data_IF_410288805489
#
_entry.id   IF_410288805489
#
_cell.length_a   1.000
_cell.length_b   1.000
_cell.length_c   1.000
_cell.angle_alpha   90.00
_cell.angle_beta   90.00
_cell.angle_gamma   90.00
#
_symmetry.space_group_name_H-M   'P 1'
#
loop_
_entity.id
_entity.type
_entity.pdbx_description
1 polymer ?
#
# COMPACT_ATOMS: atom_id res chain seq x y z
N UNK A 1 -12.19 3.52 -21.42
CA UNK A 1 -11.91 3.71 -19.91
C UNK A 1 -12.88 4.74 -19.79
N UNK A 2 -13.54 4.17 -18.48
CA UNK A 2 -14.60 4.92 -17.49
C UNK A 2 -13.65 6.07 -16.41
N UNK A 3 -14.59 7.35 -16.41
CA UNK A 3 -14.53 8.50 -15.53
C UNK A 3 -13.46 7.98 -13.81
N UNK A 4 -14.09 6.83 -13.83
CA UNK A 4 -13.61 6.52 -12.34
C UNK A 4 -12.42 5.63 -12.60
N UNK A 5 -11.91 5.37 -13.56
CA UNK A 5 -10.73 4.59 -13.90
C UNK A 5 -9.50 5.97 -14.09
N UNK A 6 -9.80 6.46 -14.92
CA UNK A 6 -8.70 8.11 -14.70
C UNK A 6 -8.47 8.56 -13.40
N UNK A 7 -9.70 9.02 -12.91
CA UNK A 7 -9.35 8.85 -11.36
C UNK A 7 -8.40 8.25 -10.41
N UNK A 8 -8.56 6.64 -10.64
CA UNK A 8 -7.44 6.20 -9.97
C UNK A 8 -6.14 5.78 -10.59
N UNK A 9 -5.87 5.94 -11.19
CA UNK A 9 -4.72 6.28 -12.15
C UNK A 9 -4.32 7.99 -11.81
N UNK A 10 -4.95 8.95 -11.50
CA UNK A 10 -4.60 10.26 -11.71
C UNK A 10 -4.04 10.11 -10.05
N UNK A 11 -4.71 9.53 -8.69
CA UNK A 11 -4.43 9.02 -7.89
C UNK A 11 -3.10 8.41 -7.39
N UNK A 12 -3.17 7.58 -8.25
CA UNK A 12 -2.01 6.62 -8.22
C UNK A 12 -0.82 6.98 -8.66
N UNK A 13 -0.82 8.02 -9.35
CA UNK A 13 0.34 8.90 -10.26
C UNK A 13 0.48 10.04 -8.83
N UNK A 14 -0.29 10.59 -8.13
CA UNK A 14 -0.29 11.52 -6.96
C UNK A 14 0.23 10.72 -5.79
N UNK A 15 0.03 9.61 -5.80
CA UNK A 15 1.13 8.76 -4.59
C UNK A 15 2.53 8.19 -4.87
N UNK A 16 2.40 8.03 -6.06
CA UNK A 16 3.75 7.71 -6.45
C UNK A 16 4.76 8.45 -6.35
N UNK A 17 4.38 10.17 -6.58
CA UNK A 17 5.31 11.16 -6.14
C UNK A 17 4.91 12.08 -5.18
N UNK A 18 4.33 11.33 -3.99
CA UNK A 18 4.26 11.65 -2.76
C UNK A 18 3.55 13.25 -1.92
N UNK A 19 2.68 13.14 -3.95
CA UNK A 19 1.44 14.32 -3.30
C UNK A 19 0.33 13.53 -3.07
N UNK A 20 0.33 13.50 -1.48
CA UNK A 20 -0.31 12.41 -0.78
C UNK A 20 -2.24 13.75 -0.55
N UNK A 21 -1.91 14.56 -0.65
CA UNK A 21 -3.54 15.18 -0.25
C UNK A 21 -4.60 15.42 -1.93
N UNK A 22 -3.61 15.69 -2.93
CA UNK A 22 -4.25 15.55 -3.97
C UNK A 22 -4.20 14.06 -4.45
N UNK A 23 -3.60 12.89 -3.98
CA UNK A 23 -4.24 11.59 -4.69
C UNK A 23 -5.62 11.14 -3.27
N UNK A 24 -5.42 11.87 -2.27
CA UNK A 24 -6.43 12.09 -1.38
C UNK A 24 -7.92 12.65 -2.37
N UNK A 25 -8.16 13.50 -3.04
CA UNK A 25 -8.84 14.59 -3.80
C UNK A 25 -9.26 13.44 -4.93
N UNK A 26 -8.08 13.04 -5.14
CA UNK A 26 -8.66 12.14 -6.55
C UNK A 26 -9.23 11.09 -6.26
N UNK A 27 -9.31 10.14 -5.29
CA UNK A 27 -9.88 9.02 -4.91
C UNK A 27 -11.08 9.16 -4.16
N UNK A 28 -11.44 10.40 -3.25
CA UNK A 28 -12.79 10.69 -3.00
C UNK A 28 -13.83 10.57 -3.87
N UNK A 29 -13.38 11.30 -4.96
CA UNK A 29 -14.09 11.48 -5.72
C UNK A 29 -14.51 9.93 -6.64
N UNK A 30 -13.78 9.06 -6.51
CA UNK A 30 -14.21 7.43 -6.79
C UNK A 30 -15.26 6.79 -5.91
N UNK A 31 -16.38 5.96 -6.64
CA UNK A 31 -17.63 5.39 -5.48
C UNK A 31 -17.11 3.97 -5.72
N UNK A 32 -16.24 2.99 -4.66
CA UNK A 32 -16.16 2.05 -5.10
C UNK A 32 -16.83 0.84 -5.44
N UNK A 33 -18.09 1.30 -4.97
CA UNK A 33 -19.58 0.03 -5.23
C UNK A 33 -19.67 0.47 -6.79
N UNK A 34 -19.55 1.26 -7.74
CA UNK A 34 -19.21 1.36 -9.01
C UNK A 34 -17.95 0.61 -9.55
N UNK A 35 -17.32 0.20 -8.85
CA UNK A 35 -16.10 -0.50 -9.58
C UNK A 35 -16.27 -1.91 -9.20
N UNK A 36 -15.67 -2.71 -10.78
CA UNK A 36 -15.42 -4.16 -11.01
C UNK A 36 -14.38 -4.10 -10.12
N UNK A 37 -14.70 -5.46 -9.47
CA UNK A 37 -13.67 -6.31 -8.03
C UNK A 37 -12.34 -5.62 -8.59
N UNK A 38 -11.67 -6.30 -9.57
CA UNK A 38 -10.53 -6.05 -9.57
C UNK A 38 -9.75 -4.23 -9.44
N UNK A 39 -10.63 -3.20 -9.83
CA UNK A 39 -10.33 -2.17 -9.83
C UNK A 39 -10.87 -1.60 -8.47
N UNK A 40 -11.84 -2.24 -7.85
CA UNK A 40 -12.05 -1.98 -6.36
C UNK A 40 -10.79 -2.23 -5.10
N UNK A 41 -9.72 -3.47 -5.54
CA UNK A 41 -9.26 -4.25 -5.04
C UNK A 41 -7.31 -2.28 -5.49
N UNK A 42 -7.66 -1.96 -6.47
CA UNK A 42 -6.54 -1.08 -6.44
C UNK A 42 -7.11 0.11 -5.83
N UNK A 43 -8.33 0.18 -5.01
CA UNK A 43 -9.07 1.68 -4.99
C UNK A 43 -8.84 1.52 -3.50
N UNK A 44 -8.73 0.26 -2.62
CA UNK A 44 -8.54 -0.19 -1.05
C UNK A 44 -7.19 -0.24 -0.84
N UNK A 45 -6.19 -0.55 -2.08
CA UNK A 45 -4.93 -0.32 -1.68
C UNK A 45 -4.20 1.12 -1.75
N UNK A 46 -5.20 1.96 -2.75
CA UNK A 46 -4.41 3.40 -2.75
C UNK A 46 -4.69 4.09 -1.68
N UNK A 47 -6.08 3.42 -1.11
CA UNK A 47 -6.89 4.52 -0.03
C UNK A 47 -6.10 3.78 1.50
N UNK A 48 -5.58 2.22 1.65
CA UNK A 48 -4.96 2.02 3.01
C UNK A 48 -3.98 2.64 2.88
N UNK A 49 -2.59 3.00 1.76
CA UNK A 49 -1.60 3.62 1.68
C UNK A 49 -2.03 4.88 2.47
N UNK A 50 -2.84 5.72 1.81
CA UNK A 50 -2.76 6.81 2.13
C UNK A 50 -2.96 6.86 3.73
N UNK A 51 -3.92 5.84 4.32
CA UNK A 51 -4.89 5.95 5.77
C UNK A 51 -3.60 5.38 6.55
N UNK A 52 -2.18 5.43 6.17
CA UNK A 52 -0.88 4.83 6.86
C UNK A 52 -0.27 6.32 7.59
N UNK A 53 -0.46 7.46 7.35
CA UNK A 53 -0.03 8.77 7.68
C UNK A 53 -0.48 8.62 8.58
N UNK A 54 -1.71 8.52 9.04
CA UNK A 54 -2.85 8.92 10.55
C UNK A 54 -3.62 7.71 11.04
N UNK A 55 -3.82 6.61 10.34
CA UNK A 55 -4.26 5.55 10.63
C UNK A 55 -4.24 4.41 10.37
N UNK A 56 -2.83 3.76 11.52
CA UNK A 56 -2.47 2.54 10.68
C UNK A 56 -3.32 1.56 10.99
N UNK A 57 -4.35 1.26 11.97
CA UNK A 57 -5.39 0.48 11.58
C UNK A 57 -6.45 0.40 11.00
N UNK A 58 -7.08 1.43 10.36
CA UNK A 58 -7.55 1.89 8.75
C UNK A 58 -6.68 0.92 7.71
N UNK A 59 -5.20 1.61 7.88
CA UNK A 59 -4.58 1.25 6.86
C UNK A 59 -4.47 -0.74 6.36
N UNK A 60 -4.04 -0.81 7.44
CA UNK A 60 -4.36 -2.86 7.20
C UNK A 60 -5.43 -3.29 7.17
N UNK A 61 -6.44 -2.94 7.71
CA UNK A 61 -8.17 -3.46 7.10
C UNK A 61 -8.51 -2.58 5.51
N UNK A 62 -8.23 -1.69 5.29
CA UNK A 62 -8.17 -1.07 3.90
C UNK A 62 -7.00 -2.02 2.65
N UNK A 63 -6.00 -2.39 3.70
CA UNK A 63 -4.81 -2.86 2.51
C UNK A 63 -5.21 -4.78 2.75
N UNK A 64 -5.89 -5.18 3.76
CA UNK A 64 -6.55 -6.72 3.72
C UNK A 64 -7.27 -6.71 2.86
N UNK A 65 -8.49 -5.99 2.38
CA UNK A 65 -9.52 -5.65 1.80
C UNK A 65 -9.04 -5.90 0.46
N UNK A 66 -7.87 -5.32 -0.31
CA UNK A 66 -7.40 -4.81 -1.49
C UNK A 66 -6.80 -6.30 -1.61
N UNK A 67 -5.99 -7.53 -0.91
CA UNK A 67 -5.69 -8.79 -1.04
C UNK A 67 -6.67 -9.55 -1.71
N UNK A 68 -8.17 -9.14 -0.55
CA UNK A 68 -9.25 -10.11 -0.82
C UNK A 68 -9.80 -9.86 -2.29
N UNK A 69 -9.90 -8.96 -2.70
CA UNK A 69 -10.91 -8.14 -3.98
C UNK A 69 -9.84 -8.66 -4.83
N UNK A 70 -8.88 -9.21 -4.82
CA UNK A 70 -7.90 -10.24 -6.34
C UNK A 70 -7.64 -9.06 -6.47
N UNK A 71 -5.83 -8.42 -6.46
CA UNK A 71 -5.60 -7.64 -7.31
C UNK A 71 -4.52 -8.96 -8.12
N UNK A 72 -4.92 -8.53 -9.69
CA UNK A 72 -4.57 -9.39 -10.79
C UNK A 72 -2.82 -10.45 -10.75
N UNK A 73 -1.71 -8.32 -10.65
CA UNK A 73 -0.30 -8.98 -10.77
C UNK A 73 0.47 -9.20 -9.52
N UNK A 74 1.25 -9.98 -9.40
CA UNK A 74 2.22 -10.11 -8.89
C UNK A 74 2.84 -9.03 -7.74
N UNK A 75 3.40 -8.06 -9.21
CA UNK A 75 3.76 -7.10 -8.79
C UNK A 75 2.95 -5.81 -7.56
N UNK A 76 1.45 -6.01 -7.93
CA UNK A 76 0.45 -5.06 -7.13
C UNK A 76 0.15 -6.13 -5.11
N UNK A 77 -0.15 -7.11 -5.68
CA UNK A 77 -0.07 -8.07 -4.15
C UNK A 77 1.37 -8.28 -3.39
N UNK A 78 2.39 -7.81 -4.07
CA UNK A 78 4.10 -7.47 -3.25
C UNK A 78 3.76 -5.86 -2.89
N UNK A 79 3.19 -5.41 -3.39
CA UNK A 79 3.25 -3.73 -3.10
C UNK A 79 2.77 -3.18 -1.52
N UNK A 80 0.93 -4.32 -1.90
CA UNK A 80 0.27 -4.24 -0.74
C UNK A 80 1.02 -5.07 0.87
N UNK A 81 1.41 -5.86 0.33
CA UNK A 81 2.42 -6.59 1.66
C UNK A 81 3.75 -6.12 1.60
N UNK A 82 4.15 -5.17 1.25
CA UNK A 82 5.21 -4.50 1.45
C UNK A 82 4.51 -3.47 2.29
N UNK A 83 3.55 -2.68 2.40
CA UNK A 83 3.03 -2.26 3.23
C UNK A 83 2.00 -2.45 4.49
N UNK A 84 1.54 -3.77 4.11
CA UNK A 84 1.42 -4.45 5.10
C UNK A 84 2.07 -4.42 6.30
N UNK A 85 3.77 -4.88 6.01
CA UNK A 85 5.00 -5.07 6.41
C UNK A 85 5.32 -3.93 7.17
N UNK A 86 5.18 -2.55 6.64
CA UNK A 86 5.22 -1.45 7.30
C UNK A 86 4.47 -1.04 8.82
N UNK A 87 3.10 -1.41 8.18
CA UNK A 87 1.77 -1.04 9.14
C UNK A 87 2.29 -2.23 10.48
N UNK A 88 2.89 -3.62 10.09
CA UNK A 88 3.09 -4.12 11.11
C UNK A 88 4.59 -4.07 11.73
N UNK A 89 5.09 -3.65 11.19
CA UNK A 89 6.46 -2.73 11.79
C UNK A 89 6.29 -1.65 12.80
N UNK A 90 5.34 -0.57 12.59
CA UNK A 90 4.93 0.53 13.00
C UNK A 90 4.06 -0.04 14.47
N UNK A 91 3.42 -1.31 13.91
CA UNK A 91 2.90 -1.56 15.18
C UNK A 91 3.13 -2.70 16.14
N UNK A 92 4.78 -2.46 15.84
CA UNK A 92 5.14 -3.55 16.58
C UNK A 92 5.30 -4.99 17.01
N UNK A 93 4.98 -5.69 15.71
CA UNK A 93 4.59 -7.03 15.15
C UNK A 93 5.68 -7.56 14.56
N UNK A 94 6.71 -7.35 14.45
CA UNK A 94 8.33 -7.95 13.87
C UNK A 94 8.15 -9.26 13.11
N UNK A 95 7.23 -10.10 13.91
CA UNK A 95 6.99 -11.73 13.34
C UNK A 95 6.48 -11.54 12.09
N UNK A 96 5.36 -10.94 12.09
CA UNK A 96 4.29 -10.62 10.76
C UNK A 96 4.89 -9.39 10.09
N UNK A 97 5.51 -8.48 10.03
CA UNK A 97 6.48 -7.70 9.24
C UNK A 97 7.22 -8.77 7.89
N UNK A 98 8.23 -9.71 9.06
CA UNK A 98 8.75 -10.30 8.52
C UNK A 98 7.94 -11.62 7.47
N UNK A 99 7.07 -11.66 7.81
CA UNK A 99 6.53 -12.88 6.79
C UNK A 99 6.22 -12.30 5.68
N UNK A 100 5.22 -11.06 5.92
CA UNK A 100 4.76 -10.14 5.00
C UNK A 100 5.80 -9.52 4.24
N UNK A 101 7.23 -9.54 4.45
CA UNK A 101 8.34 -9.06 3.70
C UNK A 101 8.78 -9.90 2.87
N UNK A 102 8.81 -11.46 3.38
CA UNK A 102 9.39 -12.67 2.50
C UNK A 102 8.26 -12.93 1.38
N UNK A 103 6.91 -12.58 1.72
CA UNK A 103 6.55 -13.14 0.47
C UNK A 103 5.89 -11.59 -0.25
N UNK A 104 6.47 -10.78 0.17
CA UNK A 104 6.22 -9.66 -0.77
C UNK A 104 7.88 -9.72 -1.91
N UNK A 105 8.99 -10.31 -1.30
CA UNK A 105 10.31 -10.66 -1.77
C UNK A 105 9.86 -11.29 -3.48
N UNK A 106 8.83 -12.84 -2.79
CA UNK A 106 8.70 -13.76 -3.68
C UNK A 106 7.90 -13.30 -4.58
N UNK A 107 7.12 -12.18 -4.99
CA UNK A 107 5.66 -11.68 -5.59
C UNK A 107 6.83 -10.63 -6.44
N UNK A 108 7.78 -10.08 -5.95
CA UNK A 108 8.32 -9.06 -6.82
C UNK A 108 9.58 -9.82 -7.60
N UNK A 109 9.04 -9.81 -8.84
CA UNK A 109 10.21 -10.69 -9.48
C UNK A 109 10.69 -10.11 -10.20
N UNK A 110 10.70 -9.03 -10.68
CA UNK A 110 11.76 -8.44 -11.38
C UNK A 110 12.16 -7.17 -10.78
N UNK A 111 12.25 -6.67 -9.12
CA UNK A 111 13.14 -6.49 -8.37
C UNK A 111 12.60 -4.90 -8.10
N UNK A 112 11.29 -4.50 -8.56
CA UNK A 112 10.43 -3.34 -9.11
C UNK A 112 10.70 -2.57 -7.06
N UNK A 113 10.70 -3.34 -6.39
CA UNK A 113 10.63 -2.70 -5.03
C UNK A 113 11.55 -3.01 -4.12
N UNK A 114 12.66 -3.22 -4.59
CA UNK A 114 14.27 -3.54 -3.95
C UNK A 114 14.93 -2.38 -3.22
N UNK A 115 14.42 -1.15 -3.60
CA UNK A 115 15.14 -0.44 -2.47
C UNK A 115 13.39 -0.38 -1.34
N UNK A 116 13.14 -0.11 -1.43
CA UNK A 116 11.49 -0.09 -0.40
C UNK A 116 11.97 -1.15 0.52
N UNK A 117 11.78 -2.43 0.09
CA UNK A 117 12.17 -3.73 0.56
C UNK A 117 13.25 -3.78 1.86
N UNK A 118 14.54 -3.32 1.17
CA UNK A 118 15.51 -3.12 2.14
C UNK A 118 15.38 -1.70 3.15
N UNK A 119 14.66 -1.43 2.79
CA UNK A 119 14.00 0.28 3.84
C UNK A 119 13.52 -0.14 4.96
N UNK A 120 12.10 -1.10 4.82
CA UNK A 120 11.45 -1.99 5.37
C UNK A 120 11.84 -2.90 6.17
N UNK A 121 13.36 -3.67 5.71
CA UNK A 121 13.66 -4.93 5.94
C UNK A 121 14.90 -4.18 7.36
N UNK A 122 15.39 -2.31 7.16
CA UNK A 122 16.39 -1.96 8.22
C UNK A 122 15.38 -1.53 8.97
N UNK A 123 14.22 -0.87 9.06
CA UNK A 123 12.81 -0.82 10.01
C UNK A 123 12.19 -1.75 10.78
N UNK A 124 12.35 -2.58 10.37
CA UNK A 124 12.14 -4.12 11.43
C UNK A 124 13.32 -4.27 11.98
N UNK A 125 14.50 -4.33 11.80
CA UNK A 125 15.41 -4.86 12.65
C UNK A 125 16.05 -3.27 13.67
N UNK A 126 15.60 -1.59 13.02
CA UNK A 126 15.74 -1.25 13.53
C UNK A 126 14.81 0.21 13.60
N UNK A 127 13.72 -0.10 14.52
CA UNK A 127 12.20 0.43 14.67
C UNK A 127 12.37 2.00 15.22
N UNK A 128 14.36 2.40 15.23
CA UNK A 128 14.16 3.90 15.49
C UNK A 128 14.10 4.56 14.38
N UNK A 129 14.43 4.00 12.95
CA UNK A 129 14.56 4.43 11.71
C UNK A 129 13.15 4.87 10.96
N UNK A 130 12.45 4.18 11.48
CA UNK A 130 10.68 4.14 10.86
C UNK A 130 10.31 5.68 11.56
N UNK A 131 11.11 6.11 12.99
CA UNK A 131 10.20 7.74 13.03
C UNK A 131 10.67 9.11 12.30
N UNK A 132 11.76 8.87 11.25
CA UNK A 132 12.26 9.94 10.78
C UNK A 132 11.20 10.31 9.25
N UNK A 133 10.31 9.40 9.16
CA UNK A 133 9.47 9.34 7.97
C UNK A 133 8.18 9.79 8.02
N UNK A 134 7.95 10.26 9.70
CA UNK A 134 6.87 11.24 9.44
C UNK A 134 7.04 12.83 10.43
N UNK A 135 8.47 13.31 10.15
CA UNK A 135 8.59 14.44 10.05
C UNK A 135 8.62 15.40 8.73
#
# INVERSE_FOLDING_TARGET
MTLQSLRLIMAFVNLRQQKMDDARKWLSRVNPKHLWPRRRGYWYFLMGSLAMEHNMNDAERLLREALEMGLKQDHDKAAVKLNLAVVASAKRKPKLAKALLAECKRLDKKGMLKKDIKQVEAAIQNPQVMRMRGR
#
